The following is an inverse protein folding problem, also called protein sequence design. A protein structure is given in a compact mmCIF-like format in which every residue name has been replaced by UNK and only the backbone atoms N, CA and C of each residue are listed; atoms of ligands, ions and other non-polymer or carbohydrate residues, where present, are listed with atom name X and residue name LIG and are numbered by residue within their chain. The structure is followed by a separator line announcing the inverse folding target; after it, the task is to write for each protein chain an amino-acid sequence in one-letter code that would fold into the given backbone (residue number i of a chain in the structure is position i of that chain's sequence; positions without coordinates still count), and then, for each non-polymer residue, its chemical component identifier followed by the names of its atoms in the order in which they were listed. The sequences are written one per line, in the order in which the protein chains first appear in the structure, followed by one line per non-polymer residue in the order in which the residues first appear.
data_IF_999225594012
#
_entry.id   IF_999225594012
#
_cell.length_a   1.000
_cell.length_b   1.000
_cell.length_c   1.000
_cell.angle_alpha   90.00
_cell.angle_beta   90.00
_cell.angle_gamma   90.00
#
_symmetry.space_group_name_H-M   'P 1'
#
loop_
_entity.id
_entity.type
_entity.pdbx_description
1 polymer ?
#
# COMPACT_ATOMS: atom_id res chain seq x y z
N UNK A 1 25.49 4.21 -12.32
CA UNK A 1 24.42 3.27 -11.86
C UNK A 1 23.59 4.08 -11.55
N UNK A 2 22.08 4.67 -11.68
CA UNK A 2 21.05 4.79 -10.79
C UNK A 2 20.84 4.84 -9.25
N UNK A 3 21.75 5.08 -8.69
CA UNK A 3 22.35 4.29 -7.14
C UNK A 3 21.47 5.39 -6.39
N UNK A 4 20.05 6.22 -6.54
CA UNK A 4 19.28 6.78 -5.52
C UNK A 4 18.20 7.80 -6.39
N UNK A 5 17.81 6.93 -7.01
CA UNK A 5 16.46 7.50 -7.47
C UNK A 5 15.05 7.01 -7.08
N UNK A 6 14.56 7.85 -6.15
CA UNK A 6 13.74 7.57 -5.52
C UNK A 6 12.45 6.93 -6.25
N UNK A 7 11.88 5.52 -5.68
CA UNK A 7 10.64 5.04 -6.14
C UNK A 7 9.70 5.41 -5.77
N UNK A 8 8.89 5.17 -6.56
CA UNK A 8 7.09 5.95 -6.25
C UNK A 8 6.46 4.69 -6.80
N UNK A 9 5.26 4.00 -5.91
CA UNK A 9 4.10 3.42 -6.71
C UNK A 9 2.82 3.82 -6.00
N UNK A 10 1.72 4.41 -6.70
CA UNK A 10 0.76 4.26 -6.68
C UNK A 10 -0.45 3.19 -6.98
N UNK A 11 -1.16 2.92 -6.02
CA UNK A 11 -2.60 1.53 -6.79
C UNK A 11 -4.02 2.55 -6.43
N UNK A 12 -4.39 2.40 -7.23
CA UNK A 12 -5.72 3.60 -7.21
C UNK A 12 -6.81 2.18 -6.59
N UNK A 13 -7.36 1.97 -5.86
CA UNK A 13 -8.22 0.94 -5.52
C UNK A 13 -10.02 1.71 -5.32
N UNK A 14 -10.63 0.63 -5.79
CA UNK A 14 -12.34 0.90 -5.38
C UNK A 14 -12.48 0.98 -4.11
N UNK A 15 -13.40 0.81 -4.02
CA UNK A 15 -14.19 1.40 -3.13
C UNK A 15 -15.07 0.34 -2.34
N UNK A 16 -13.91 -0.92 -1.99
CA UNK A 16 -14.47 -2.41 -1.88
C UNK A 16 -13.48 -3.37 -1.09
N UNK A 17 -13.99 -3.37 -0.03
CA UNK A 17 -13.35 -4.24 0.93
C UNK A 17 -11.97 -5.59 0.19
N UNK A 18 -11.97 -6.13 -1.00
CA UNK A 18 -11.09 -6.56 -1.64
C UNK A 18 -9.85 -5.97 -1.54
N UNK A 19 -9.79 -4.47 -1.65
CA UNK A 19 -9.19 -3.82 -1.43
C UNK A 19 -7.95 -3.46 -0.60
N UNK A 20 -8.67 -4.03 0.50
CA UNK A 20 -7.88 -4.42 1.46
C UNK A 20 -6.39 -5.27 1.36
N UNK A 21 -7.09 -6.61 0.94
CA UNK A 21 -6.22 -7.39 0.41
C UNK A 21 -5.25 -7.17 -0.58
N UNK A 22 -5.62 -7.00 -1.38
CA UNK A 22 -4.78 -6.19 -2.80
C UNK A 22 -3.54 -5.30 -2.17
N UNK A 23 -3.83 -4.51 -1.74
CA UNK A 23 -3.38 -3.30 -0.89
C UNK A 23 -2.42 -3.88 0.01
N UNK A 24 -2.34 -4.77 0.62
CA UNK A 24 -1.46 -5.54 1.77
C UNK A 24 -0.43 -6.15 0.68
N UNK A 25 -0.80 -6.96 -0.06
CA UNK A 25 0.08 -8.15 -0.66
C UNK A 25 0.90 -7.13 -1.88
N UNK A 26 0.49 -5.43 -2.47
CA UNK A 26 1.45 -5.38 -2.96
C UNK A 26 2.30 -4.73 -2.51
N UNK A 27 1.73 -3.69 -1.14
CA UNK A 27 2.99 -3.31 -0.31
C UNK A 27 4.10 -4.19 0.14
N UNK A 28 3.53 -5.27 0.57
CA UNK A 28 4.53 -6.33 0.84
C UNK A 28 5.73 -6.82 -0.25
N UNK A 29 5.18 -7.08 -1.57
CA UNK A 29 5.75 -7.18 -2.76
C UNK A 29 6.95 -6.25 -2.82
N UNK A 30 6.43 -4.87 -3.05
CA UNK A 30 7.11 -2.96 -3.32
C UNK A 30 8.35 -3.16 -1.63
N UNK A 31 8.40 -3.52 -0.87
CA UNK A 31 9.24 -3.13 0.47
C UNK A 31 9.63 -4.80 0.06
N UNK A 32 9.49 -5.93 -0.32
CA UNK A 32 10.12 -6.74 -0.51
C UNK A 32 11.15 -6.64 -1.21
N UNK A 33 11.10 -5.78 -2.70
CA UNK A 33 11.78 -5.78 -4.12
C UNK A 33 13.07 -4.42 -3.50
N UNK A 34 12.35 -3.68 -2.47
CA UNK A 34 13.46 -2.88 -2.00
C UNK A 34 14.33 -2.92 -0.92
N UNK A 35 13.77 -4.78 -0.32
CA UNK A 35 14.78 -4.69 0.75
C UNK A 35 14.64 -4.21 2.33
N UNK A 36 13.24 -4.04 2.15
CA UNK A 36 12.82 -3.14 3.22
C UNK A 36 12.22 -4.04 4.09
N UNK A 37 11.69 -5.44 4.27
CA UNK A 37 11.47 -6.56 4.68
C UNK A 37 11.18 -6.32 6.08
N UNK A 38 11.80 -5.99 6.63
CA UNK A 38 12.08 -5.53 7.86
C UNK A 38 10.69 -4.40 8.34
N UNK A 39 10.07 -3.59 7.33
CA UNK A 39 9.06 -3.09 7.63
C UNK A 39 7.57 -3.47 6.99
N UNK A 40 7.47 -4.66 6.78
CA UNK A 40 6.53 -5.21 6.01
C UNK A 40 5.61 -5.64 7.09
N UNK A 41 5.47 -5.77 8.48
CA UNK A 41 4.75 -6.24 9.09
C UNK A 41 3.97 -4.86 9.71
N UNK A 42 4.36 -3.87 9.74
CA UNK A 42 4.33 -2.51 10.45
C UNK A 42 3.40 -2.07 9.29
N UNK A 43 4.18 -2.09 8.00
CA UNK A 43 3.34 -1.38 7.03
C UNK A 43 2.04 -2.03 6.31
N UNK A 44 1.90 -3.64 6.58
CA UNK A 44 0.90 -4.19 6.01
C UNK A 44 -0.12 -3.23 7.37
N UNK A 45 -0.14 -3.75 8.81
CA UNK A 45 -1.00 -3.43 9.60
C UNK A 45 -1.12 -1.39 9.34
N UNK A 46 -0.92 -1.16 9.05
CA UNK A 46 -1.00 0.70 8.53
C UNK A 46 -2.26 0.48 7.29
N UNK A 47 -1.53 -0.11 6.20
CA UNK A 47 -2.55 -0.49 4.96
C UNK A 47 -4.05 -0.96 5.41
N UNK A 48 -3.66 -1.92 6.36
CA UNK A 48 -4.91 -2.84 6.35
C UNK A 48 -6.03 -1.80 6.77
N UNK A 49 -5.25 -0.53 8.20
CA UNK A 49 -6.23 -0.09 8.53
C UNK A 49 -6.85 1.46 8.06
N UNK A 50 -5.80 1.84 7.34
CA UNK A 50 -6.12 3.10 6.23
C UNK A 50 -7.08 2.84 5.17
N UNK A 51 -6.96 1.83 4.35
CA UNK A 51 -7.73 1.32 3.49
C UNK A 51 -9.11 0.50 3.92
N UNK A 52 -8.98 -0.24 4.42
CA UNK A 52 -10.13 -0.35 5.61
C UNK A 52 -11.19 0.83 6.13
N UNK A 53 -10.79 1.89 6.77
CA UNK A 53 -11.14 3.26 7.38
C UNK A 53 -11.59 3.99 5.82
N UNK A 54 -11.23 4.03 4.69
CA UNK A 54 -11.20 4.43 3.18
C UNK A 54 -12.61 4.02 2.49
N UNK A 55 -12.30 2.54 2.75
CA UNK A 55 -13.47 2.17 2.24
C UNK A 55 -14.71 2.27 2.99
N UNK A 56 -14.38 2.39 4.18
CA UNK A 56 -16.03 2.41 5.61
C UNK A 56 -16.31 3.63 5.59
N UNK A 57 -15.56 4.55 5.30
CA UNK A 57 -16.06 5.80 5.97
C UNK A 57 -15.95 6.76 4.83
N UNK A 58 -15.75 6.55 3.47
CA UNK A 58 -15.32 7.34 2.53
C UNK A 58 -16.21 6.79 1.27
N UNK A 59 -16.72 7.38 0.34
CA UNK A 59 -17.87 6.87 -0.34
C UNK A 59 -17.34 7.19 -2.04
N UNK A 60 -15.94 7.21 -2.31
CA UNK A 60 -15.07 7.71 -3.36
C UNK A 60 -14.08 6.58 -3.84
N UNK A 61 -13.17 6.40 -4.81
CA UNK A 61 -11.92 5.61 -4.70
C UNK A 61 -11.17 6.36 -4.21
N UNK A 62 -9.65 5.44 -3.65
CA UNK A 62 -8.79 5.76 -2.87
C UNK A 62 -7.81 5.65 -3.28
N UNK A 63 -6.57 6.08 -3.32
CA UNK A 63 -5.35 5.57 -3.92
C UNK A 63 -3.97 5.34 -2.39
N UNK A 64 -3.23 4.53 -2.50
CA UNK A 64 -2.38 4.18 -1.38
C UNK A 64 -1.08 4.54 -2.29
N UNK A 65 -0.19 5.24 -2.11
CA UNK A 65 0.80 5.73 -2.43
C UNK A 65 2.22 5.24 -2.03
N UNK A 66 3.12 4.65 -2.03
CA UNK A 66 4.09 4.41 -1.61
C UNK A 66 5.58 5.46 -1.90
N UNK A 67 6.14 5.48 -0.57
CA UNK A 67 7.38 6.49 -1.37
C UNK A 67 8.79 6.49 -0.60
#
# INVERSE_FOLDING_TARGET
MPENEPWEYSLYIPNDLRAVTVSRRTLRLILTMHGLIRLVDVAELLATELVSNAVRHTKGPAALRVL
#
